data_IF_593127618284
#
_entry.id   IF_593127618284
#
_cell.length_a   1.000
_cell.length_b   1.000
_cell.length_c   1.000
_cell.angle_alpha   90.00
_cell.angle_beta   90.00
_cell.angle_gamma   90.00
#
_symmetry.space_group_name_H-M   'P 1'
#
loop_
_entity.id
_entity.type
_entity.pdbx_description
1 polymer ?
#
# COMPACT_ATOMS: atom_id res chain seq x y z
N UNK A 1 -7.76 24.92 -7.98
CA UNK A 1 -7.06 24.45 -6.76
C UNK A 1 -8.28 23.77 -6.54
N UNK A 2 -8.09 22.15 -6.93
CA UNK A 2 -8.77 20.79 -6.42
C UNK A 2 -8.34 20.50 -5.00
N UNK A 3 -8.97 20.62 -4.57
CA UNK A 3 -8.79 20.31 -3.28
C UNK A 3 -8.70 19.02 -2.68
N UNK A 4 -7.67 19.02 -2.11
CA UNK A 4 -7.38 17.77 -1.35
C UNK A 4 -8.17 16.49 -0.54
N UNK A 5 -8.37 15.84 -1.75
CA UNK A 5 -9.49 14.85 -0.98
C UNK A 5 -8.61 14.23 0.37
N UNK A 6 -9.71 14.28 1.38
CA UNK A 6 -8.98 13.77 2.86
C UNK A 6 -9.28 12.14 2.45
N UNK A 7 -8.53 11.43 2.10
CA UNK A 7 -8.36 9.65 2.33
C UNK A 7 -8.39 9.56 3.66
N UNK A 8 -8.87 10.27 4.55
CA UNK A 8 -8.62 9.67 5.88
C UNK A 8 -10.13 10.14 6.67
N UNK A 9 -11.31 9.20 5.97
CA UNK A 9 -12.34 8.59 6.29
C UNK A 9 -12.88 7.20 7.56
N UNK A 10 -13.87 6.75 7.78
CA UNK A 10 -14.34 5.43 9.02
C UNK A 10 -13.70 4.65 8.05
N UNK A 11 -13.01 4.92 6.34
CA UNK A 11 -12.79 3.94 6.05
C UNK A 11 -11.51 3.19 5.82
N UNK A 12 -10.38 4.25 6.20
CA UNK A 12 -9.27 4.17 6.71
C UNK A 12 -8.92 3.05 7.32
N UNK A 13 -9.96 2.54 8.52
CA UNK A 13 -9.20 2.16 9.62
C UNK A 13 -8.65 0.62 9.22
N UNK A 14 -7.20 0.42 10.06
CA UNK A 14 -6.40 -0.80 9.83
C UNK A 14 -7.40 -2.22 10.17
N UNK A 15 -7.61 -3.12 8.84
CA UNK A 15 -8.20 -4.67 9.63
C UNK A 15 -6.81 -5.24 9.94
N UNK A 16 -5.83 -5.81 9.71
CA UNK A 16 -4.82 -6.50 9.97
C UNK A 16 -3.41 -5.66 9.72
N UNK A 17 -2.63 -5.95 10.85
CA UNK A 17 -1.08 -5.39 10.97
C UNK A 17 -0.30 -5.84 9.67
N UNK A 18 0.74 -5.24 9.32
CA UNK A 18 1.57 -5.61 7.83
C UNK A 18 2.45 -7.09 8.33
N UNK A 19 2.84 -6.96 9.42
CA UNK A 19 3.69 -8.54 10.20
C UNK A 19 2.76 -9.31 10.26
N UNK A 20 1.47 -9.29 10.20
CA UNK A 20 0.22 -10.57 10.98
C UNK A 20 -0.19 -10.94 9.56
N UNK A 21 -0.30 -10.89 8.52
CA UNK A 21 -0.98 -10.24 7.45
C UNK A 21 -0.28 -12.29 6.40
N UNK A 22 -1.44 -13.34 6.45
CA UNK A 22 -0.80 -14.49 6.37
C UNK A 22 -1.33 -15.04 5.10
N UNK A 23 -1.74 -16.22 4.95
CA UNK A 23 -2.71 -16.58 3.97
C UNK A 23 -4.29 -16.78 4.27
N UNK A 24 -4.55 -16.52 5.73
CA UNK A 24 -5.89 -16.94 6.15
C UNK A 24 -6.57 -15.75 5.18
N UNK A 25 -6.11 -14.24 4.54
CA UNK A 25 -6.36 -13.51 4.46
C UNK A 25 -6.49 -13.41 3.17
N UNK A 26 -6.11 -14.32 2.33
CA UNK A 26 -6.26 -14.74 0.68
C UNK A 26 -7.41 -14.71 -0.05
N UNK A 27 -7.64 -13.61 -0.71
CA UNK A 27 -8.81 -13.53 -1.39
C UNK A 27 -9.64 -12.10 -0.72
N UNK A 28 -9.49 -11.92 -0.01
CA UNK A 28 -10.31 -10.51 1.29
C UNK A 28 -9.48 -9.38 0.87
N UNK A 29 -10.49 -8.49 0.66
CA UNK A 29 -10.07 -6.78 1.45
C UNK A 29 -9.75 -6.48 2.54
N UNK A 30 -8.48 -6.14 2.49
CA UNK A 30 -7.57 -6.05 3.76
C UNK A 30 -7.10 -4.18 3.67
N UNK A 31 -6.87 -3.88 4.83
CA UNK A 31 -6.63 -2.22 4.73
C UNK A 31 -5.23 -2.16 5.84
N UNK A 32 -4.14 -1.74 5.38
CA UNK A 32 -3.15 -2.28 6.46
C UNK A 32 -2.31 -0.56 6.03
N UNK A 33 -1.89 -0.44 6.77
CA UNK A 33 -1.39 1.36 7.02
C UNK A 33 0.14 1.08 8.09
N UNK A 34 0.94 1.65 7.34
CA UNK A 34 2.55 1.73 7.67
C UNK A 34 2.87 3.07 6.92
N UNK A 35 4.92 2.46 7.38
CA UNK A 35 5.78 3.53 6.75
C UNK A 35 6.48 2.53 5.66
N UNK A 36 6.81 3.73 4.52
CA UNK A 36 7.41 2.98 3.37
C UNK A 36 8.82 2.56 3.74
N UNK A 37 9.25 1.62 3.89
CA UNK A 37 10.36 0.82 4.21
C UNK A 37 11.89 0.89 2.97
N UNK A 38 10.87 0.48 1.86
CA UNK A 38 11.86 0.34 1.02
C UNK A 38 11.06 0.57 0.05
N UNK A 39 11.48 1.13 -1.59
CA UNK A 39 10.71 1.08 -2.91
C UNK A 39 11.57 0.25 -3.84
N UNK A 40 10.99 -0.48 -4.88
CA UNK A 40 11.22 -0.49 -5.99
C UNK A 40 10.58 -0.38 -7.01
N UNK A 41 11.60 0.15 -8.09
CA UNK A 41 10.64 0.21 -9.34
C UNK A 41 11.58 -0.85 -10.50
N UNK A 42 10.56 -1.68 -10.94
CA UNK A 42 11.20 -2.31 -12.30
C UNK A 42 10.91 -2.40 -13.69
N UNK A 43 10.50 -1.00 -13.73
CA UNK A 43 10.07 -0.60 -15.29
C UNK A 43 8.80 -0.93 -15.91
N UNK A 44 7.71 -0.88 -14.70
CA UNK A 44 6.13 -1.45 -15.08
C UNK A 44 5.93 -1.77 -13.97
N UNK A 45 6.23 -2.19 -11.97
CA UNK A 45 5.37 -2.27 -11.31
C UNK A 45 6.44 -1.94 -10.25
N UNK A 46 5.41 -1.51 -9.14
CA UNK A 46 6.24 -0.36 -8.31
C UNK A 46 6.13 -1.64 -7.18
N UNK A 47 7.24 -1.57 -6.08
CA UNK A 47 6.97 -2.64 -5.22
C UNK A 47 7.20 -1.81 -3.70
N UNK A 48 6.46 -1.51 -2.77
CA UNK A 48 7.02 -1.47 -1.35
C UNK A 48 6.41 -2.45 -0.91
N UNK A 49 7.89 -2.37 0.21
CA UNK A 49 8.18 -2.85 1.60
C UNK A 49 7.61 -2.05 2.53
N UNK A 50 5.67 -2.24 2.46
CA UNK A 50 5.47 -1.22 3.85
C UNK A 50 5.95 -2.15 5.36
N UNK A 51 5.85 -1.15 6.32
CA UNK A 51 6.53 -1.55 7.42
C UNK A 51 5.48 -0.99 8.74
N UNK A 52 5.00 -1.72 9.65
CA UNK A 52 4.84 -1.23 11.09
C UNK A 52 5.54 -2.24 12.16
N UNK A 53 4.91 -1.67 13.41
CA UNK A 53 5.66 -1.99 14.51
C UNK A 53 5.63 -3.91 14.45
N UNK A 54 4.79 -4.68 14.17
CA UNK A 54 4.74 -5.69 13.81
C UNK A 54 5.82 -6.84 12.62
N UNK A 55 5.63 -5.77 11.46
CA UNK A 55 6.50 -6.06 11.02
C UNK A 55 6.41 -5.32 9.58
N UNK A 56 7.03 -6.51 8.15
CA UNK A 56 6.59 -5.52 6.80
C UNK A 56 6.09 -7.06 6.37
N UNK A 57 4.81 -5.78 4.96
CA UNK A 57 4.51 -6.79 4.21
C UNK A 57 4.25 -5.98 2.23
N UNK A 58 4.78 -6.58 1.47
CA UNK A 58 5.31 -6.17 0.53
C UNK A 58 3.70 -6.13 -0.37
N UNK A 59 3.85 -4.53 -0.49
CA UNK A 59 2.61 -4.45 -1.25
C UNK A 59 3.06 -4.04 -2.91
N UNK A 60 2.21 -4.50 -3.76
CA UNK A 60 2.61 -4.61 -5.31
C UNK A 60 2.04 -3.47 -6.05
N UNK A 61 1.90 -2.77 -6.88
CA UNK A 61 1.24 -1.48 -7.27
C UNK A 61 1.15 -2.17 -9.10
N UNK A 62 0.43 -2.46 -9.42
CA UNK A 62 0.27 -2.85 -11.04
C UNK A 62 -0.62 -1.96 -12.07
N UNK A 63 0.06 -1.35 -13.18
CA UNK A 63 -0.71 -0.32 -13.66
C UNK A 63 -1.51 -0.98 -14.59
N UNK A 64 -1.65 -2.10 -14.91
CA UNK A 64 -2.31 -2.39 -15.76
C UNK A 64 -3.79 -2.86 -15.09
N UNK A 65 -4.01 -2.99 -13.51
CA UNK A 65 -5.00 -3.11 -13.05
C UNK A 65 -5.57 -1.61 -12.73
N UNK A 66 -4.54 -0.85 -12.26
CA UNK A 66 -4.71 0.57 -11.39
C UNK A 66 -3.82 1.50 -11.47
N UNK A 67 -3.92 2.21 -13.04
CA UNK A 67 -2.92 2.97 -13.31
C UNK A 67 -3.08 4.49 -12.25
N UNK A 68 -3.94 4.75 -11.96
CA UNK A 68 -3.90 6.43 -11.08
C UNK A 68 -2.95 5.64 -9.77
N UNK A 69 -3.34 4.40 -9.41
CA UNK A 69 -2.82 3.93 -7.76
C UNK A 69 -1.26 3.77 -8.04
N UNK A 70 -0.59 3.37 -9.39
CA UNK A 70 0.86 2.95 -9.24
C UNK A 70 1.31 4.46 -9.72
N UNK A 71 0.33 5.26 -10.66
CA UNK A 71 1.15 6.92 -10.82
C UNK A 71 1.51 7.54 -9.27
N UNK A 72 0.39 7.26 -8.29
CA UNK A 72 0.73 7.61 -6.71
C UNK A 72 1.74 7.34 -5.79
N UNK A 73 1.75 5.81 -6.28
CA UNK A 73 2.73 5.01 -5.71
C UNK A 73 4.77 5.28 -6.14
N UNK A 74 4.44 5.80 -7.41
CA UNK A 74 5.85 6.27 -7.69
C UNK A 74 6.25 7.35 -7.04
N UNK A 75 5.62 8.24 -6.71
CA UNK A 75 6.25 9.24 -6.14
C UNK A 75 6.49 9.21 -4.63
N UNK A 76 6.21 7.72 -3.99
CA UNK A 76 6.56 7.69 -2.59
C UNK A 76 7.78 7.51 -2.38
N UNK A 77 8.08 8.15 -1.37
CA UNK A 77 9.65 8.08 -0.74
C UNK A 77 10.14 7.51 0.37
N UNK A 78 10.90 6.94 1.00
CA UNK A 78 11.36 6.03 2.21
C UNK A 78 11.92 7.29 3.63
#
# INVERSE_FOLDING_TARGET
MEGTERHFDGNWKRTVYCGQVSAREEGQEIRVNGWVRKRRDLGGLVFIDLWDHTGALQVVFNPELYPEVHKRASSLRS
#
